data_IF_412166373468
#
_entry.id   IF_412166373468
#
_cell.length_a   1.000
_cell.length_b   1.000
_cell.length_c   1.000
_cell.angle_alpha   90.00
_cell.angle_beta   90.00
_cell.angle_gamma   90.00
#
_symmetry.space_group_name_H-M   'P 1'
#
loop_
_entity.id
_entity.type
_entity.pdbx_description
1 polymer ?
#
# COMPACT_ATOMS: atom_id res chain seq x y z
N UNK A 1 29.66 7.11 -1.45
CA UNK A 1 28.79 7.25 -2.82
C UNK A 1 29.85 7.50 -3.78
N UNK A 2 31.06 7.41 -3.38
CA UNK A 2 32.05 7.10 -4.49
C UNK A 2 32.59 5.88 -4.63
N UNK A 3 32.11 5.25 -3.72
CA UNK A 3 32.55 3.39 -3.88
C UNK A 3 31.70 2.82 -4.61
N UNK A 4 30.40 3.07 -4.73
CA UNK A 4 28.93 3.09 -5.36
C UNK A 4 28.99 3.37 -6.86
N UNK A 5 30.30 4.28 -7.23
CA UNK A 5 29.58 4.96 -8.38
C UNK A 5 28.80 6.09 -9.02
N UNK A 6 28.13 6.71 -7.44
CA UNK A 6 27.08 7.61 -7.46
C UNK A 6 27.38 9.12 -7.46
N UNK A 7 27.28 9.84 -7.97
CA UNK A 7 27.72 11.26 -8.02
C UNK A 7 26.79 11.78 -7.36
N UNK A 8 26.74 12.43 -6.04
CA UNK A 8 26.44 13.48 -5.18
C UNK A 8 26.40 14.83 -5.85
N UNK A 9 24.79 15.10 -6.14
CA UNK A 9 24.90 16.67 -6.17
C UNK A 9 25.67 17.86 -5.21
N UNK A 10 26.14 18.96 -5.76
CA UNK A 10 26.81 19.72 -5.38
C UNK A 10 26.66 20.14 -4.38
N UNK A 11 24.93 20.39 -4.74
CA UNK A 11 23.78 20.96 -3.75
C UNK A 11 22.93 20.35 -2.54
N UNK A 12 23.85 18.87 -2.47
CA UNK A 12 23.01 17.23 -1.76
C UNK A 12 23.98 17.08 -0.77
N UNK A 13 24.10 18.38 0.51
CA UNK A 13 24.94 18.76 1.84
C UNK A 13 24.09 18.22 3.03
N UNK A 14 22.71 18.27 2.86
CA UNK A 14 22.02 18.04 3.49
C UNK A 14 21.60 16.47 4.12
N UNK A 15 21.67 16.58 5.95
CA UNK A 15 20.83 15.75 6.02
C UNK A 15 19.47 15.54 6.47
N UNK A 16 18.81 14.30 6.87
CA UNK A 16 17.41 14.40 6.67
C UNK A 16 17.36 15.01 8.13
N UNK A 17 15.74 15.90 7.67
CA UNK A 17 15.46 16.97 8.73
C UNK A 17 13.89 16.17 9.58
N UNK A 18 14.31 16.04 10.93
CA UNK A 18 13.24 15.11 11.69
C UNK A 18 11.77 16.25 12.11
N UNK A 19 10.49 16.04 11.35
CA UNK A 19 9.88 16.85 11.73
C UNK A 19 8.23 16.08 12.18
N UNK A 20 7.62 16.38 12.43
CA UNK A 20 5.84 15.97 13.05
C UNK A 20 4.98 16.49 12.39
N UNK A 21 4.19 15.75 11.70
CA UNK A 21 2.61 15.63 11.30
C UNK A 21 1.66 15.19 12.81
N UNK A 22 0.54 16.27 12.83
CA UNK A 22 -0.36 15.34 13.59
C UNK A 22 -1.47 14.26 13.17
N UNK A 23 -1.90 13.47 13.51
CA UNK A 23 -2.56 12.41 13.20
C UNK A 23 -3.71 12.53 14.49
N UNK A 24 -4.78 13.32 13.79
CA UNK A 24 -6.07 14.06 14.54
C UNK A 24 -7.26 12.98 14.53
N UNK A 25 -7.07 11.91 13.63
CA UNK A 25 -8.23 10.79 14.09
C UNK A 25 -7.82 10.29 15.04
N UNK A 26 -6.84 10.02 15.53
CA UNK A 26 -6.70 9.07 17.22
C UNK A 26 -6.84 10.42 17.89
N UNK A 27 -7.63 9.82 19.29
CA UNK A 27 -7.55 10.59 20.48
C UNK A 27 -7.16 9.63 21.58
N UNK A 28 -6.05 10.32 22.42
CA UNK A 28 -6.54 11.84 21.98
C UNK A 28 -4.82 11.80 20.19
N UNK A 29 -4.85 12.79 19.95
CA UNK A 29 -4.16 12.91 18.77
C UNK A 29 -2.69 12.72 18.75
N UNK A 30 -2.29 11.64 17.92
CA UNK A 30 -0.63 10.96 17.74
C UNK A 30 0.17 12.07 17.28
N UNK A 31 1.32 11.98 17.38
CA UNK A 31 1.92 12.77 15.98
C UNK A 31 3.19 11.27 15.48
N UNK A 32 3.18 11.70 13.76
CA UNK A 32 4.23 11.06 13.23
C UNK A 32 5.38 11.91 12.69
N UNK A 33 6.46 10.66 13.45
CA UNK A 33 7.71 11.91 13.18
C UNK A 33 8.19 11.19 11.44
N UNK A 34 8.56 11.92 10.83
CA UNK A 34 9.08 12.19 9.20
C UNK A 34 10.07 13.00 9.44
N UNK A 35 11.13 11.74 8.77
CA UNK A 35 12.79 12.51 8.21
C UNK A 35 12.93 12.78 6.85
N UNK A 36 12.52 14.06 6.14
CA UNK A 36 12.76 14.46 4.77
C UNK A 36 13.66 14.17 4.19
N UNK A 37 14.35 12.92 3.73
CA UNK A 37 14.93 12.67 2.66
C UNK A 37 15.12 13.25 1.25
N UNK A 38 14.40 14.38 1.13
CA UNK A 38 14.71 15.27 -0.34
C UNK A 38 16.15 15.72 -0.26
N UNK A 39 17.04 15.43 -1.31
CA UNK A 39 18.42 16.75 -1.38
C UNK A 39 19.04 15.95 -0.52
N UNK A 40 18.82 15.15 0.57
CA UNK A 40 20.29 14.46 1.09
C UNK A 40 21.38 14.01 0.82
N UNK A 41 22.26 13.87 1.17
CA UNK A 41 23.34 13.01 0.53
C UNK A 41 23.51 11.80 0.32
N UNK A 42 22.53 10.54 0.48
CA UNK A 42 21.74 9.29 0.35
C UNK A 42 20.30 9.59 -0.87
N UNK A 43 20.05 10.38 -0.65
CA UNK A 43 18.52 10.21 -1.73
C UNK A 43 19.13 9.81 -3.15
N UNK A 44 20.05 10.26 -3.70
CA UNK A 44 20.30 9.20 -5.16
C UNK A 44 20.50 7.59 -4.81
N UNK A 45 20.83 7.37 -3.79
CA UNK A 45 21.00 5.83 -3.03
C UNK A 45 19.96 5.40 -2.64
N UNK A 46 18.88 6.20 -2.04
CA UNK A 46 17.58 5.62 -1.89
C UNK A 46 16.84 5.38 -3.06
N UNK A 47 16.90 6.66 -3.82
CA UNK A 47 15.89 6.54 -5.10
C UNK A 47 16.62 4.99 -6.23
N UNK A 48 18.05 4.87 -6.35
CA UNK A 48 18.15 3.42 -6.83
C UNK A 48 17.56 2.42 -6.30
N UNK A 49 17.97 1.96 -4.75
CA UNK A 49 17.20 0.94 -3.91
C UNK A 49 15.58 0.79 -4.61
N UNK A 50 14.94 2.18 -4.69
CA UNK A 50 13.73 2.10 -4.76
C UNK A 50 13.20 1.47 -5.87
N UNK A 51 14.45 1.53 -6.93
CA UNK A 51 13.83 0.80 -7.97
C UNK A 51 14.58 -0.61 -8.00
N UNK A 52 15.61 -0.70 -7.56
CA UNK A 52 16.01 -2.63 -6.85
C UNK A 52 14.86 -3.47 -6.58
N UNK A 53 14.31 -2.41 -5.46
CA UNK A 53 13.63 -3.23 -4.30
C UNK A 53 12.02 -3.76 -5.17
N UNK A 54 11.66 -2.14 -6.02
CA UNK A 54 10.41 -2.12 -6.42
C UNK A 54 10.64 -3.84 -7.91
N UNK A 55 11.55 -3.54 -8.21
CA UNK A 55 11.78 -4.78 -9.75
C UNK A 55 11.92 -6.47 -8.59
N UNK A 56 11.90 -6.27 -7.42
CA UNK A 56 12.24 -7.35 -6.42
C UNK A 56 10.94 -7.93 -6.26
N UNK A 57 10.29 -7.13 -5.82
CA UNK A 57 9.42 -7.29 -5.52
C UNK A 57 8.01 -7.85 -6.58
N UNK A 58 8.23 -7.09 -7.45
CA UNK A 58 7.39 -7.89 -8.90
C UNK A 58 7.63 -8.76 -9.14
N UNK A 59 9.87 -9.24 -9.25
CA UNK A 59 9.76 -10.68 -9.68
C UNK A 59 9.55 -12.11 -8.75
N UNK A 60 9.17 -11.64 -7.28
CA UNK A 60 8.87 -12.26 -5.98
C UNK A 60 7.57 -12.47 -6.12
N UNK A 61 6.99 -11.76 -6.47
CA UNK A 61 5.11 -11.96 -6.95
C UNK A 61 4.59 -12.51 -7.82
N UNK A 62 5.64 -12.72 -9.17
CA UNK A 62 5.23 -13.79 -10.23
C UNK A 62 6.50 -15.21 -9.54
N UNK A 63 7.31 -15.45 -8.57
CA UNK A 63 7.33 -16.85 -8.23
C UNK A 63 6.95 -17.68 -7.19
N UNK A 64 5.75 -16.07 -6.38
CA UNK A 64 4.39 -16.25 -5.52
C UNK A 64 3.46 -16.72 -5.94
N UNK A 65 3.31 -16.55 -7.20
CA UNK A 65 2.42 -16.87 -7.69
C UNK A 65 2.67 -18.10 -8.73
N UNK A 66 3.54 -18.80 -9.05
CA UNK A 66 3.71 -19.60 -9.85
C UNK A 66 3.52 -21.07 -8.78
N UNK A 67 4.07 -20.56 -7.45
CA UNK A 67 3.78 -21.49 -6.15
C UNK A 67 2.80 -22.19 -5.84
N UNK A 68 1.56 -20.76 -5.88
CA UNK A 68 0.26 -21.04 -5.80
C UNK A 68 -0.36 -21.68 -6.80
N UNK A 69 0.02 -21.56 -8.07
CA UNK A 69 -0.46 -22.50 -8.98
C UNK A 69 -0.03 -23.46 -9.21
N UNK A 70 0.67 -23.90 -8.73
CA UNK A 70 1.37 -25.46 -8.23
C UNK A 70 0.65 -26.56 -7.37
N UNK A 71 0.53 -25.84 -6.18
CA UNK A 71 -0.02 -26.05 -4.99
C UNK A 71 -1.28 -25.82 -4.45
N UNK A 72 -1.69 -24.91 -4.95
CA UNK A 72 -3.18 -24.39 -4.78
C UNK A 72 -2.78 -23.47 -3.07
N UNK A 73 -1.91 -23.26 -2.15
CA UNK A 73 -1.38 -22.30 -1.48
C UNK A 73 -0.99 -21.15 -2.06
N UNK A 74 -1.87 -19.84 -0.99
CA UNK A 74 -1.28 -19.05 -1.14
C UNK A 74 0.08 -18.71 -0.71
N UNK A 75 0.68 -18.06 -1.09
CA UNK A 75 2.15 -17.83 -0.82
C UNK A 75 2.60 -15.89 -0.70
N UNK A 76 1.42 -15.07 -1.47
CA UNK A 76 1.96 -13.29 -1.37
C UNK A 76 0.42 -12.96 -0.94
N UNK A 77 0.21 -12.18 0.37
CA UNK A 77 -0.17 -11.59 0.92
C UNK A 77 -0.38 -9.77 0.83
N UNK A 78 0.70 -9.33 0.17
CA UNK A 78 1.14 -8.14 -0.02
C UNK A 78 -0.04 -7.36 -0.83
N UNK A 79 -0.85 -6.54 -0.74
CA UNK A 79 -1.67 -5.99 -1.88
C UNK A 79 -1.55 -4.49 -2.26
N UNK A 80 -1.51 -4.08 -3.25
CA UNK A 80 -1.10 -2.43 -3.62
C UNK A 80 -2.25 -1.74 -4.03
N UNK A 81 -3.81 -2.51 -3.71
CA UNK A 81 -4.73 -1.35 -3.76
C UNK A 81 -5.99 -1.75 -3.36
N UNK A 82 -6.46 -1.27 -2.44
CA UNK A 82 -8.18 -1.73 -1.88
C UNK A 82 -9.10 -2.29 -3.03
N UNK A 83 -8.73 -2.50 -4.14
CA UNK A 83 -9.63 -3.04 -5.04
C UNK A 83 -8.61 -4.75 -4.87
N UNK A 84 -7.80 -4.89 -4.53
CA UNK A 84 -7.13 -6.30 -4.49
C UNK A 84 -7.75 -6.99 -3.52
N UNK A 85 -8.15 -6.32 -2.45
CA UNK A 85 -8.69 -6.64 -1.03
C UNK A 85 -9.87 -6.79 -1.38
N UNK A 86 -10.96 -5.59 -2.17
CA UNK A 86 -12.16 -5.89 -2.76
C UNK A 86 -12.22 -7.46 -2.92
N UNK A 87 -11.24 -7.49 -4.29
CA UNK A 87 -11.47 -9.08 -5.13
C UNK A 87 -11.37 -10.38 -4.16
N UNK A 88 -10.81 -10.03 -2.41
CA UNK A 88 -10.48 -10.92 -2.04
C UNK A 88 -12.23 -11.24 -1.74
N UNK A 89 -13.12 -10.22 -0.82
CA UNK A 89 -14.37 -10.20 -0.10
C UNK A 89 -14.89 -10.66 -1.10
N UNK A 90 -15.08 -10.33 -2.53
CA UNK A 90 -15.87 -10.84 -3.56
C UNK A 90 -15.26 -12.44 -4.13
N UNK A 91 -14.23 -12.80 -3.39
CA UNK A 91 -13.97 -14.40 -3.76
C UNK A 91 -14.38 -15.25 -2.61
N UNK A 92 -15.20 -14.68 -1.51
CA UNK A 92 -14.92 -15.02 -0.24
C UNK A 92 -16.38 -15.12 0.21
N UNK A 93 -17.62 -14.51 -0.87
CA UNK A 93 -18.90 -14.75 -0.45
C UNK A 93 -19.70 -16.20 -0.37
N UNK A 94 -20.45 -16.04 0.75
CA UNK A 94 -21.08 -16.72 1.31
C UNK A 94 -21.01 -18.08 2.01
N UNK A 95 -19.96 -17.41 2.85
CA UNK A 95 -19.33 -18.79 3.99
C UNK A 95 -18.74 -17.48 5.38
N UNK A 96 -18.87 -16.25 5.32
CA UNK A 96 -17.71 -15.12 5.89
C UNK A 96 -18.51 -14.73 7.57
N UNK A 97 -17.76 -15.89 8.25
CA UNK A 97 -18.64 -15.12 9.67
C UNK A 97 -18.13 -14.27 10.54
N UNK A 98 -16.22 -13.79 10.14
CA UNK A 98 -15.48 -13.32 11.11
C UNK A 98 -14.58 -11.98 9.91
N UNK A 99 -14.70 -10.95 10.43
CA UNK A 99 -13.38 -10.03 9.50
C UNK A 99 -12.53 -9.06 10.90
N UNK A 100 -11.53 -9.76 10.86
CA UNK A 100 -10.15 -9.09 11.85
C UNK A 100 -9.37 -7.89 10.60
N UNK A 101 -8.92 -6.64 11.33
CA UNK A 101 -8.25 -5.70 10.96
C UNK A 101 -7.18 -5.69 12.16
N UNK A 102 -6.32 -5.87 11.61
CA UNK A 102 -4.74 -5.74 12.61
C UNK A 102 -3.65 -4.40 11.98
N UNK A 103 -3.09 -3.70 12.78
CA UNK A 103 -2.00 -2.91 12.33
C UNK A 103 -1.07 -3.26 12.94
N UNK A 104 0.33 -2.84 12.11
CA UNK A 104 1.53 -2.84 13.05
C UNK A 104 1.87 -1.55 13.75
N UNK A 105 1.83 -1.58 15.15
CA UNK A 105 1.80 -0.07 15.76
C UNK A 105 2.90 0.57 16.14
N UNK A 106 4.25 -0.17 15.51
CA UNK A 106 5.22 0.73 15.21
C UNK A 106 5.94 0.11 13.96
N UNK A 107 5.70 -0.27 12.81
CA UNK A 107 6.28 -0.65 12.09
C UNK A 107 7.44 -0.44 11.92
N UNK A 108 7.97 0.93 10.81
CA UNK A 108 9.23 1.68 10.83
C UNK A 108 9.93 2.05 11.73
N UNK A 109 9.51 1.73 13.47
CA UNK A 109 10.39 2.35 13.73
C UNK A 109 11.35 1.35 14.80
N UNK A 110 10.71 0.04 14.60
CA UNK A 110 11.13 -0.99 15.41
C UNK A 110 11.32 -2.04 14.28
N UNK A 111 11.74 -1.58 13.10
CA UNK A 111 12.58 -3.29 12.48
C UNK A 111 13.98 -3.36 13.20
N UNK A 112 14.17 -4.31 13.61
CA UNK A 112 15.55 -4.65 13.49
C UNK A 112 16.56 -5.25 12.48
N UNK A 113 18.03 -4.02 12.47
CA UNK A 113 18.46 -3.99 10.78
C UNK A 113 18.79 -5.55 10.71
N UNK A 114 19.48 -6.14 11.62
CA UNK A 114 20.28 -7.40 11.01
C UNK A 114 18.73 -8.29 10.45
N UNK A 115 17.69 -8.62 11.02
CA UNK A 115 16.65 -9.25 10.84
C UNK A 115 16.16 -8.57 9.07
N UNK A 116 16.22 -7.36 8.83
CA UNK A 116 15.95 -6.47 7.89
C UNK A 116 16.59 -6.80 6.56
N UNK A 117 18.31 -6.39 6.66
CA UNK A 117 19.08 -6.85 6.06
C UNK A 117 19.19 -8.87 5.52
N UNK A 118 19.24 -9.63 6.51
CA UNK A 118 18.94 -10.77 6.20
C UNK A 118 17.56 -11.21 5.57
N UNK A 119 16.62 -10.61 5.87
CA UNK A 119 15.32 -10.59 4.36
C UNK A 119 15.53 -10.38 3.28
N UNK A 120 15.82 -9.00 3.19
CA UNK A 120 16.36 -8.68 2.18
C UNK A 120 17.38 -9.20 1.22
N UNK A 121 18.91 -9.36 2.00
CA UNK A 121 19.71 -10.61 1.18
C UNK A 121 19.11 -11.81 0.78
N UNK A 122 18.38 -12.53 1.66
CA UNK A 122 18.03 -13.63 1.24
C UNK A 122 16.98 -13.76 -0.05
N UNK A 123 15.72 -12.19 -0.47
CA UNK A 123 15.15 -12.16 -1.28
C UNK A 123 16.09 -11.81 -2.85
N UNK A 124 17.18 -11.22 -2.77
CA UNK A 124 18.05 -10.75 -3.96
C UNK A 124 18.75 -12.03 -4.50
N UNK A 125 19.12 -13.08 -3.45
CA UNK A 125 19.98 -14.20 -3.65
C UNK A 125 19.04 -14.72 -4.62
N UNK A 126 17.69 -15.25 -3.86
CA UNK A 126 16.22 -16.09 -4.52
C UNK A 126 16.45 -15.80 -5.68
N UNK A 127 15.98 -14.37 -6.04
CA UNK A 127 15.81 -14.23 -7.07
C UNK A 127 16.91 -14.17 -7.88
N UNK A 128 18.11 -14.38 -7.81
CA UNK A 128 19.28 -14.00 -8.22
C UNK A 128 18.89 -15.80 -9.26
N UNK A 129 19.32 -16.35 -7.96
CA UNK A 129 19.52 -17.77 -8.47
C UNK A 129 18.48 -18.67 -9.31
N UNK A 130 17.19 -17.58 -9.46
CA UNK A 130 15.94 -18.32 -9.94
C UNK A 130 15.64 -17.54 -11.23
N UNK A 131 16.75 -16.46 -11.78
CA UNK A 131 17.01 -15.76 -12.97
C UNK A 131 18.17 -16.49 -13.77
N UNK A 132 19.57 -16.96 -12.92
CA UNK A 132 20.35 -17.06 -13.80
C UNK A 132 21.01 -15.99 -13.59
N UNK A 133 20.71 -14.56 -13.23
CA UNK A 133 21.62 -13.30 -13.41
C UNK A 133 22.17 -13.09 -11.94
N UNK A 134 23.31 -12.19 -11.83
CA UNK A 134 24.00 -11.77 -11.03
C UNK A 134 24.19 -9.99 -10.57
N UNK A 135 23.28 -9.69 -12.22
CA UNK A 135 23.85 -8.09 -12.05
C UNK A 135 22.42 -7.72 -12.33
N UNK A 136 22.23 -6.09 -12.36
CA UNK A 136 21.14 -5.18 -12.23
C UNK A 136 21.17 -4.23 -12.72
N UNK A 137 20.98 -4.09 -13.86
CA UNK A 137 20.97 -2.49 -14.64
C UNK A 137 20.03 -1.42 -14.09
N UNK A 138 20.42 -0.56 -13.91
CA UNK A 138 19.42 1.22 -13.18
C UNK A 138 19.44 1.62 -14.67
N UNK A 139 17.99 2.09 -14.69
CA UNK A 139 17.38 2.77 -15.80
C UNK A 139 16.90 4.11 -15.15
N UNK A 140 16.19 5.25 -16.10
CA UNK A 140 15.51 6.05 -15.25
C UNK A 140 14.63 5.90 -14.51
N UNK A 141 13.90 5.21 -14.24
CA UNK A 141 12.40 4.71 -14.00
C UNK A 141 12.32 3.39 -13.15
N UNK A 142 13.31 2.79 -14.09
CA UNK A 142 13.00 1.00 -13.60
C UNK A 142 14.40 0.47 -13.77
N UNK A 143 14.49 -0.47 -12.94
CA UNK A 143 15.42 -1.77 -13.03
C UNK A 143 15.43 -2.93 -13.62
N UNK A 144 16.99 -3.79 -13.60
CA UNK A 144 16.27 -5.12 -14.44
C UNK A 144 17.59 -5.90 -14.57
N UNK A 145 17.24 -7.05 -14.44
CA UNK A 145 18.38 -8.07 -14.28
C UNK A 145 19.04 -8.35 -15.85
N UNK A 146 20.58 -8.32 -15.31
CA UNK A 146 21.28 -8.46 -16.65
C UNK A 146 22.54 -9.34 -16.50
N UNK A 147 22.89 -10.03 -17.56
CA UNK A 147 23.67 -11.54 -17.04
C UNK A 147 25.26 -11.20 -17.50
N UNK A 148 25.26 -9.72 -17.67
CA UNK A 148 26.98 -9.12 -17.98
C UNK A 148 26.87 -7.74 -17.22
N UNK A 149 28.02 -7.13 -17.12
CA UNK A 149 28.63 -5.95 -16.51
C UNK A 149 28.63 -5.00 -17.43
N UNK A 150 27.88 -4.57 -18.69
CA UNK A 150 27.88 -4.08 -19.64
C UNK A 150 28.00 -2.71 -19.25
N UNK A 151 27.71 -1.51 -20.02
CA UNK A 151 27.98 -0.16 -20.08
C UNK A 151 26.30 0.46 -19.66
N UNK A 152 26.82 1.38 -18.72
CA UNK A 152 25.61 1.86 -17.86
C UNK A 152 25.39 1.93 -16.52
N UNK A 153 24.82 2.19 -16.07
CA UNK A 153 25.32 2.35 -14.09
C UNK A 153 24.12 0.66 -14.23
N UNK A 154 25.48 -0.14 -13.47
CA UNK A 154 25.39 -1.74 -13.50
C UNK A 154 25.55 -2.19 -11.92
N UNK A 155 25.50 -2.58 -11.53
CA UNK A 155 25.87 -3.45 -10.33
C UNK A 155 25.51 -4.89 -10.36
N UNK A 156 26.48 -5.37 -9.47
CA UNK A 156 26.52 -6.50 -8.69
C UNK A 156 25.35 -7.09 -7.92
N UNK A 157 25.12 -7.95 -7.68
CA UNK A 157 24.41 -8.75 -6.50
C UNK A 157 25.07 -8.01 -4.83
N UNK A 158 26.20 -8.55 -5.06
CA UNK A 158 27.31 -8.11 -3.67
C UNK A 158 27.04 -6.84 -3.68
N UNK A 159 27.34 -5.69 -4.72
CA UNK A 159 27.06 -4.48 -4.45
C UNK A 159 26.01 -3.58 -4.17
N UNK A 160 24.91 -4.36 -4.41
CA UNK A 160 23.57 -4.27 -3.87
C UNK A 160 23.19 -4.33 -2.27
N UNK A 161 23.66 -5.85 -2.07
CA UNK A 161 23.95 -5.81 -0.66
C UNK A 161 24.46 -5.00 0.36
N UNK A 162 25.58 -4.41 -0.20
CA UNK A 162 26.42 -3.44 0.42
C UNK A 162 25.80 -2.07 0.14
N UNK A 163 25.31 -1.33 -0.48
CA UNK A 163 24.41 -0.61 -0.48
C UNK A 163 23.00 -0.31 0.66
N UNK A 164 22.55 -1.66 0.03
CA UNK A 164 21.74 -1.82 1.54
C UNK A 164 21.86 -1.33 2.84
N UNK A 165 22.85 -2.11 3.13
CA UNK A 165 23.54 -2.65 4.37
C UNK A 165 23.86 -0.75 4.60
N UNK A 166 24.73 -0.20 4.04
CA UNK A 166 25.68 1.12 4.24
C UNK A 166 24.07 2.22 4.44
N UNK A 167 23.08 1.95 3.26
CA UNK A 167 22.03 3.47 3.91
C UNK A 167 21.27 2.80 5.48
N UNK A 168 21.17 1.35 5.90
CA UNK A 168 20.23 1.50 6.36
C UNK A 168 21.03 1.80 7.73
N UNK A 169 22.48 1.11 7.94
CA UNK A 169 23.18 0.98 9.23
C UNK A 169 23.57 2.94 9.42
N UNK A 170 23.86 4.04 8.43
CA UNK A 170 24.36 4.86 8.05
C UNK A 170 23.51 6.03 7.86
N UNK A 171 22.20 5.92 8.25
CA UNK A 171 21.22 7.01 8.24
C UNK A 171 21.18 7.70 9.27
N UNK A 172 21.35 9.09 9.35
CA UNK A 172 21.59 10.20 10.12
C UNK A 172 20.80 11.54 9.83
N UNK A 173 20.01 11.55 10.88
CA UNK A 173 19.02 12.70 10.83
C UNK A 173 19.31 13.62 12.17
N UNK A 174 19.03 14.99 11.41
CA UNK A 174 18.96 15.90 12.28
C UNK A 174 17.79 16.27 13.26
N UNK A 175 17.88 16.68 14.24
CA UNK A 175 16.23 17.02 15.27
C UNK A 175 17.57 17.86 16.36
N UNK A 176 16.23 18.91 16.65
CA UNK A 176 16.87 20.39 17.93
C UNK A 176 18.38 20.60 18.11
N UNK A 177 18.91 20.77 16.63
CA UNK A 177 19.99 21.10 16.67
C UNK A 177 21.29 19.91 16.25
N UNK A 178 20.57 19.06 16.75
CA UNK A 178 21.87 18.00 17.38
C UNK A 178 21.71 16.62 15.43
N UNK A 179 22.73 15.88 15.10
CA UNK A 179 22.03 14.58 14.86
C UNK A 179 22.46 13.07 15.03
N UNK A 180 21.83 12.68 14.96
CA UNK A 180 21.77 11.54 15.34
C UNK A 180 21.27 10.51 14.29
N UNK A 181 21.97 9.19 14.66
CA UNK A 181 22.20 7.93 13.83
C UNK A 181 21.08 7.24 14.26
N UNK A 182 19.89 6.65 13.17
CA UNK A 182 19.19 5.90 13.55
C UNK A 182 19.88 4.29 13.53
N UNK A 183 19.61 4.25 15.32
CA UNK A 183 20.03 2.34 15.54
C UNK A 183 19.25 1.39 15.49
N UNK A 184 17.85 1.68 15.41
CA UNK A 184 16.89 1.13 15.00
C UNK A 184 15.85 1.50 14.19
N UNK A 185 14.78 0.72 13.23
CA UNK A 185 13.71 1.05 12.07
C UNK A 185 14.36 1.34 10.99
N UNK A 186 13.67 1.89 10.23
CA UNK A 186 13.98 2.56 8.86
C UNK A 186 13.22 3.87 9.03
N UNK A 187 13.60 4.94 8.54
CA UNK A 187 13.03 6.36 8.12
C UNK A 187 12.10 6.36 7.47
N UNK A 188 10.79 7.27 7.90
CA UNK A 188 9.83 7.19 7.14
C UNK A 188 9.95 8.59 6.41
N UNK A 189 10.30 8.43 5.37
CA UNK A 189 10.19 9.67 4.04
C UNK A 189 11.20 9.63 2.97
N UNK A 190 11.79 8.11 3.71
CA UNK A 190 12.89 7.61 2.06
C UNK A 190 11.81 7.20 1.08
N UNK A 191 12.43 7.02 0.13
CA UNK A 191 11.82 6.50 -0.85
C UNK A 191 11.77 5.03 -1.14
N UNK A 192 13.01 4.59 -0.67
CA UNK A 192 13.22 2.61 -0.36
C UNK A 192 12.51 2.47 0.62
N UNK A 193 12.40 2.71 2.00
CA UNK A 193 11.46 2.17 3.02
C UNK A 193 10.86 1.87 3.04
N UNK A 194 8.86 2.23 2.44
CA UNK A 194 8.45 1.31 1.93
C UNK A 194 8.56 -0.07 1.23
N UNK A 195 9.68 0.34 0.25
CA UNK A 195 9.91 -1.17 -0.18
C UNK A 195 11.18 -1.93 0.72
N UNK A 196 11.58 -1.56 1.39
CA UNK A 196 12.64 -2.15 2.42
C UNK A 196 11.68 -3.15 3.71
N UNK A 197 10.40 -2.48 3.63
CA UNK A 197 9.75 -2.89 5.07
C UNK A 197 8.49 -3.96 3.89
N UNK A 198 8.10 -4.00 3.29
CA UNK A 198 7.54 -4.71 2.39
C UNK A 198 7.88 -5.88 1.89
N UNK A 199 8.98 -5.87 1.15
CA UNK A 199 10.06 -6.91 1.28
C UNK A 199 10.47 -7.27 2.23
N UNK A 200 11.27 -6.89 3.47
CA UNK A 200 11.12 -8.12 4.44
C UNK A 200 10.05 -8.87 4.86
N UNK A 201 9.10 -7.98 4.95
CA UNK A 201 7.73 -8.90 5.70
C UNK A 201 6.69 -10.16 4.52
N UNK A 202 6.95 -9.68 3.07
CA UNK A 202 6.85 -10.47 1.98
C UNK A 202 7.83 -12.00 2.33
N UNK A 203 9.01 -11.75 2.79
CA UNK A 203 9.99 -12.73 2.86
C UNK A 203 9.67 -13.64 3.91
N UNK A 204 9.02 -12.81 4.99
CA UNK A 204 8.57 -13.49 6.38
C UNK A 204 7.63 -14.53 6.32
N UNK A 205 6.85 -13.79 5.94
CA UNK A 205 5.27 -14.45 4.90
C UNK A 205 5.77 -15.88 4.25
N UNK A 206 6.50 -15.66 3.22
CA UNK A 206 6.72 -16.35 2.48
C UNK A 206 7.80 -18.08 3.00
N UNK A 207 8.37 -17.70 3.79
CA UNK A 207 9.20 -18.46 4.66
C UNK A 207 8.36 -19.33 5.69
N UNK A 208 7.63 -18.67 6.43
CA UNK A 208 6.40 -19.79 7.64
C UNK A 208 5.27 -20.44 6.07
N UNK A 209 4.71 -19.81 5.33
CA UNK A 209 3.73 -20.90 4.62
C UNK A 209 5.27 -22.18 3.67
N UNK A 210 6.11 -21.76 3.40
CA UNK A 210 7.36 -22.76 2.97
C UNK A 210 7.40 -23.81 3.86
N UNK A 211 7.85 -23.09 5.13
CA UNK A 211 8.03 -24.22 6.10
C UNK A 211 6.44 -25.06 6.49
N UNK A 212 5.45 -24.30 6.91
CA UNK A 212 4.11 -25.38 6.68
C UNK A 212 3.73 -26.38 5.89
N UNK A 213 4.09 -25.94 4.72
CA UNK A 213 4.26 -26.52 3.35
C UNK A 213 4.97 -27.67 3.61
N UNK A 214 5.82 -27.42 3.64
CA UNK A 214 7.13 -28.59 3.74
C UNK A 214 7.09 -29.28 5.00
N UNK A 215 6.61 -29.04 6.21
CA UNK A 215 6.31 -29.89 6.92
C UNK A 215 5.02 -30.44 7.14
N UNK A 216 4.39 -30.41 5.45
CA UNK A 216 3.02 -31.35 5.41
C UNK A 216 1.66 -30.54 6.12
N UNK A 217 2.47 -29.43 6.56
CA UNK A 217 1.15 -28.52 7.26
C UNK A 217 0.51 -28.00 6.07
N UNK A 218 0.16 -28.49 5.58
CA UNK A 218 -0.90 -27.67 4.29
C UNK A 218 -2.21 -27.08 4.71
N UNK A 219 -3.12 -27.54 5.53
CA UNK A 219 -4.66 -27.15 6.20
C UNK A 219 -4.05 -25.71 7.01
N UNK A 220 -3.11 -25.78 7.58
CA UNK A 220 -2.80 -24.31 8.67
C UNK A 220 -2.66 -23.44 7.38
N UNK A 221 -1.34 -23.62 6.37
CA UNK A 221 -1.18 -23.04 5.36
C UNK A 221 -2.23 -22.15 4.84
N UNK A 222 -3.54 -23.00 4.49
CA UNK A 222 -4.66 -22.96 3.69
C UNK A 222 -5.37 -21.94 4.39
N UNK A 223 -5.43 -21.98 5.67
CA UNK A 223 -6.58 -21.23 6.46
C UNK A 223 -6.17 -19.20 6.48
N UNK A 224 -5.02 -19.15 5.85
CA UNK A 224 -4.63 -17.91 5.18
C UNK A 224 -5.18 -17.44 3.87
N UNK A 225 -5.81 -18.22 3.03
CA UNK A 225 -6.54 -17.95 2.12
C UNK A 225 -6.78 -16.65 1.93
N UNK A 226 -7.55 -16.23 2.70
CA UNK A 226 -8.09 -14.97 2.98
C UNK A 226 -7.64 -13.61 3.40
N UNK A 227 -5.81 -13.81 3.50
CA UNK A 227 -5.10 -12.91 4.17
C UNK A 227 -4.85 -12.09 3.09
N UNK A 228 -4.84 -10.55 3.26
CA UNK A 228 -4.09 -9.40 2.68
C UNK A 228 -3.24 -8.59 3.75
N UNK A 229 -1.84 -7.97 3.29
CA UNK A 229 -1.64 -7.53 3.92
C UNK A 229 -1.33 -5.92 2.52
N UNK A 230 -1.84 -4.75 3.82
CA UNK A 230 -2.11 -3.20 2.58
C UNK A 230 -0.54 -2.34 3.53
N UNK A 231 0.83 -2.65 3.17
CA UNK A 231 1.29 -2.22 3.96
C UNK A 231 1.61 -2.32 5.24
N UNK A 232 1.08 -1.38 6.43
CA UNK A 232 1.03 -1.77 7.99
C UNK A 232 -0.23 -2.73 8.04
N UNK A 233 -1.32 -2.40 7.09
CA UNK A 233 -2.83 -2.91 7.54
C UNK A 233 -3.08 -4.79 7.37
N UNK A 234 -3.65 -5.29 8.19
CA UNK A 234 -3.62 -6.48 7.94
C UNK A 234 -4.93 -7.07 8.11
N UNK A 235 -5.34 -7.37 7.13
CA UNK A 235 -6.94 -7.67 6.82
C UNK A 235 -7.21 -9.10 6.69
N UNK A 236 -7.56 -10.06 7.18
CA UNK A 236 -8.14 -11.50 7.38
C UNK A 236 -9.61 -11.97 7.66
N UNK A 237 -10.61 -12.47 6.99
CA UNK A 237 -11.59 -13.24 7.20
C UNK A 237 -11.46 -14.50 7.51
N UNK A 238 -12.48 -14.77 8.91
CA UNK A 238 -12.57 -16.57 9.03
C UNK A 238 -11.25 -16.71 10.03
N UNK A 239 -10.38 -16.22 10.61
CA UNK A 239 -9.52 -16.70 11.25
C UNK A 239 -9.39 -15.86 12.51
N UNK A 240 -9.84 -16.30 13.57
CA UNK A 240 -10.47 -15.98 15.12
C UNK A 240 -8.64 -16.34 15.81
N UNK A 241 -7.43 -16.85 15.23
CA UNK A 241 -6.49 -16.79 15.91
C UNK A 241 -5.05 -16.08 15.48
N UNK A 242 -5.69 -14.60 14.30
CA UNK A 242 -4.53 -14.57 13.70
C UNK A 242 -3.59 -14.02 14.10
N UNK A 243 -3.46 -13.34 15.65
CA UNK A 243 -2.72 -12.70 16.33
C UNK A 243 -1.52 -13.23 16.64
N UNK A 244 -1.96 -14.72 16.93
CA UNK A 244 -0.94 -16.07 17.24
C UNK A 244 -0.04 -16.41 16.15
N UNK A 245 -0.75 -16.73 14.57
CA UNK A 245 -0.47 -16.96 14.05
C UNK A 245 0.87 -15.58 12.93
N UNK A 246 0.61 -14.97 13.28
CA UNK A 246 1.22 -13.80 13.34
C UNK A 246 2.45 -13.27 14.01
N UNK A 247 2.70 -13.65 14.69
CA UNK A 247 3.76 -13.81 16.12
C UNK A 247 4.04 -15.24 15.65
N UNK A 248 4.28 -16.32 14.94
CA UNK A 248 4.99 -16.93 14.27
C UNK A 248 5.27 -16.40 12.79
N UNK A 249 4.85 -15.56 11.98
CA UNK A 249 5.27 -15.20 10.90
C UNK A 249 6.34 -13.86 11.11
N UNK A 250 5.86 -12.91 12.32
CA UNK A 250 6.86 -11.97 12.36
C UNK A 250 7.47 -12.08 13.13
N UNK A 251 9.00 -11.10 13.17
CA UNK A 251 9.61 -11.08 14.59
C UNK A 251 9.13 -10.24 15.64
N UNK A 252 9.60 -10.71 16.90
CA UNK A 252 9.23 -10.44 18.03
C UNK A 252 9.18 -8.87 18.70
N UNK A 253 9.77 -7.86 17.68
CA UNK A 253 9.69 -6.81 17.19
C UNK A 253 8.70 -6.02 17.12
N UNK A 254 7.86 -6.86 16.07
CA UNK A 254 6.90 -6.31 15.20
C UNK A 254 5.64 -6.72 15.85
N UNK A 255 4.90 -5.98 16.34
CA UNK A 255 3.72 -6.22 16.75
C UNK A 255 2.57 -5.56 16.68
N UNK A 256 1.23 -6.98 16.06
CA UNK A 256 0.02 -6.15 15.40
C UNK A 256 -0.35 -6.39 16.92
N UNK A 257 -1.57 -5.38 16.68
CA UNK A 257 -2.78 -4.99 17.67
C UNK A 257 -4.32 -4.77 16.51
N UNK A 258 -5.20 -5.68 17.36
CA UNK A 258 -6.28 -5.43 16.66
C UNK A 258 -6.92 -4.31 16.84
N UNK A 259 -7.60 -3.60 15.35
CA UNK A 259 -8.21 -2.48 15.48
C UNK A 259 -9.98 -2.10 15.46
N UNK A 260 -10.61 -3.55 15.06
CA UNK A 260 -12.09 -3.60 14.90
C UNK A 260 -12.35 -4.27 16.40
N UNK A 261 -12.89 -3.92 16.93
CA UNK A 261 -14.23 -4.59 18.19
C UNK A 261 -15.08 -5.39 17.54
N UNK A 262 -15.98 -5.47 16.27
CA UNK A 262 -16.79 -5.81 16.18
C UNK A 262 -16.22 -7.40 15.29
N UNK A 263 -16.92 -8.70 14.67
CA UNK A 263 -16.47 -9.42 13.98
C UNK A 263 -17.28 -8.93 12.97
N UNK A 264 -18.40 -8.78 12.77
CA UNK A 264 -19.33 -8.55 11.71
C UNK A 264 -19.04 -7.54 10.54
N UNK A 265 -18.18 -6.10 11.05
CA UNK A 265 -18.09 -4.57 10.77
C UNK A 265 -16.37 -4.13 10.92
N UNK A 266 -16.23 -3.73 9.81
CA UNK A 266 -14.60 -3.01 9.76
C UNK A 266 -14.73 -2.06 8.84
N UNK A 267 -14.01 -0.78 9.30
CA UNK A 267 -13.55 -0.31 8.52
C UNK A 267 -11.94 -0.92 7.76
N UNK A 268 -11.73 -0.60 6.15
CA UNK A 268 -10.79 -1.58 5.67
C UNK A 268 -10.41 -0.53 4.75
N UNK A 269 -8.81 0.05 4.54
CA UNK A 269 -8.63 1.31 3.72
C UNK A 269 -9.49 2.26 3.30
N UNK A 270 -10.25 2.51 2.33
CA UNK A 270 -11.31 3.10 2.10
C UNK A 270 -12.30 2.66 1.74
N UNK A 271 -12.65 1.46 2.66
CA UNK A 271 -14.36 0.48 2.58
C UNK A 271 -14.92 0.22 3.83
N UNK A 272 -15.81 0.53 4.20
CA UNK A 272 -16.79 0.20 5.31
C UNK A 272 -17.10 -1.19 4.77
N UNK A 273 -17.06 -2.46 5.19
CA UNK A 273 -17.07 -3.40 4.85
C UNK A 273 -18.09 -3.97 6.25
N UNK A 274 -19.26 -4.84 5.95
CA UNK A 274 -19.83 -5.28 6.84
C UNK A 274 -20.33 -6.97 5.97
N UNK A 275 -20.47 -7.79 7.03
CA UNK A 275 -20.96 -9.24 7.35
C UNK A 275 -22.26 -9.48 7.73
N UNK A 276 -23.41 -9.86 6.35
CA UNK A 276 -24.55 -10.24 7.03
C UNK A 276 -24.59 -11.74 6.41
N UNK A 277 -25.53 -12.15 6.82
CA UNK A 277 -26.24 -13.31 6.50
C UNK A 277 -24.80 -14.77 5.62
N UNK A 278 -23.51 -14.08 5.99
CA UNK A 278 -22.33 -15.15 5.25
C UNK A 278 -22.04 -14.25 3.96
N UNK A 279 -22.67 -13.15 3.57
CA UNK A 279 -22.54 -12.22 2.51
C UNK A 279 -21.60 -10.76 3.27
N UNK A 280 -20.62 -10.80 2.27
CA UNK A 280 -19.77 -9.82 2.92
C UNK A 280 -20.76 -8.47 1.65
N UNK A 281 -20.93 -7.00 2.59
CA UNK A 281 -20.98 -6.07 1.56
C UNK A 281 -20.00 -4.87 1.88
N UNK A 282 -19.86 -3.31 1.27
CA UNK A 282 -19.00 -2.87 0.98
C UNK A 282 -19.54 -1.38 0.68
N UNK A 283 -19.04 -0.10 1.35
CA UNK A 283 -19.20 1.21 0.79
C UNK A 283 -17.92 1.77 1.05
N UNK A 284 -18.06 3.05 0.59
CA UNK A 284 -17.17 3.70 0.43
C UNK A 284 -16.63 4.23 1.75
N UNK A 285 -15.50 4.36 2.52
CA UNK A 285 -15.38 4.59 3.46
C UNK A 285 -14.35 5.97 3.68
N UNK A 286 -14.27 7.24 3.91
CA UNK A 286 -13.85 8.10 4.10
C UNK A 286 -13.23 8.70 5.83
N UNK A 287 -11.54 8.55 5.77
CA UNK A 287 -11.42 9.00 7.14
C UNK A 287 -12.05 10.46 7.90
N UNK A 288 -11.99 11.27 7.09
CA UNK A 288 -12.55 12.74 7.54
C UNK A 288 -13.92 12.87 7.54
N UNK A 289 -14.59 12.10 6.99
CA UNK A 289 -16.16 11.88 7.43
C UNK A 289 -16.55 11.97 8.80
N UNK A 290 -15.61 11.34 9.71
CA UNK A 290 -15.54 11.14 11.17
C UNK A 290 -14.61 12.64 11.80
N UNK A 291 -14.30 13.11 11.52
CA UNK A 291 -13.57 14.60 11.84
C UNK A 291 -14.91 15.16 12.34
N UNK A 292 -14.65 15.44 13.66
CA UNK A 292 -15.71 16.89 14.28
C UNK A 292 -15.30 18.39 13.88
N UNK A 293 -14.76 18.69 12.46
CA UNK A 293 -14.68 19.61 11.79
C UNK A 293 -14.41 19.27 10.29
N UNK A 294 -15.27 20.54 9.46
CA UNK A 294 -14.90 20.43 7.73
C UNK A 294 -13.15 20.20 7.10
N UNK A 295 -13.11 19.36 7.17
CA UNK A 295 -12.01 19.02 5.80
C UNK A 295 -12.08 19.88 4.63
N UNK A 296 -11.35 20.73 4.13
CA UNK A 296 -10.55 21.04 2.75
C UNK A 296 -10.35 20.28 1.72
N UNK A 297 -10.31 19.23 1.31
CA UNK A 297 -9.94 18.23 0.88
C UNK A 297 -9.76 18.42 -0.91
N UNK A 298 -10.97 19.35 -1.46
CA UNK A 298 -10.86 19.78 -2.50
C UNK A 298 -10.53 21.25 -2.61
N UNK A 299 -9.78 21.77 -3.80
CA UNK A 299 -10.33 23.15 -3.43
C UNK A 299 -11.40 23.86 -4.31
N UNK A 300 -11.96 25.18 -4.13
CA UNK A 300 -12.77 25.93 -4.53
C UNK A 300 -12.36 26.49 -5.86
N UNK A 301 -13.19 26.65 -6.96
CA UNK A 301 -13.56 26.67 -8.71
C UNK A 301 -12.98 28.09 -8.53
N UNK A 302 -12.67 29.09 -7.84
CA UNK A 302 -12.15 30.25 -8.03
C UNK A 302 -10.86 30.05 -7.30
N UNK A 303 -10.63 29.36 -6.72
CA UNK A 303 -9.28 29.32 -6.55
C UNK A 303 -7.84 28.89 -7.46
N UNK A 304 -6.80 29.31 -7.15
CA UNK A 304 -5.33 29.58 -8.13
C UNK A 304 -5.37 28.28 -8.70
N UNK A 305 -5.91 27.21 -8.46
CA UNK A 305 -5.60 25.46 -8.93
C UNK A 305 -6.73 26.05 -10.48
N UNK A 306 -5.90 24.83 -11.63
CA UNK A 306 -7.50 24.87 -12.55
C UNK A 306 -8.89 24.11 -12.33
N UNK A 307 -9.56 24.64 -12.38
CA UNK A 307 -10.87 24.27 -12.24
C UNK A 307 -11.23 23.31 -12.55
N UNK A 308 -10.52 22.69 -13.99
CA UNK A 308 -10.60 21.20 -14.57
C UNK A 308 -9.84 20.41 -13.73
N UNK A 309 -9.50 20.39 -12.48
CA UNK A 309 -8.53 19.40 -11.91
C UNK A 309 -10.06 18.74 -10.89
N UNK A 310 -11.24 19.43 -10.31
CA UNK A 310 -12.20 18.74 -9.64
C UNK A 310 -12.57 18.43 -10.68
N UNK A 311 -13.51 18.42 -11.67
CA UNK A 311 -14.34 17.81 -12.87
C UNK A 311 -13.57 16.24 -13.00
N UNK A 312 -12.19 16.24 -13.21
CA UNK A 312 -11.54 15.02 -13.14
C UNK A 312 -11.49 14.11 -12.34
N UNK A 313 -11.18 14.89 -10.99
CA UNK A 313 -11.43 13.91 -9.73
C UNK A 313 -12.20 13.55 -9.71
N UNK A 314 -13.77 14.23 -9.56
CA UNK A 314 -15.11 13.70 -9.72
C UNK A 314 -15.13 12.47 -10.80
N UNK A 315 -14.85 12.73 -11.84
CA UNK A 315 -15.15 11.40 -13.10
C UNK A 315 -14.19 10.22 -12.14
N UNK A 316 -12.85 10.46 -12.08
CA UNK A 316 -12.29 8.97 -11.19
C UNK A 316 -12.79 8.55 -9.90
N UNK A 317 -13.65 9.57 -9.36
CA UNK A 317 -13.89 8.90 -7.95
C UNK A 317 -15.69 8.36 -8.14
N UNK A 318 -16.35 9.10 -9.21
CA UNK A 318 -17.61 7.88 -9.85
C UNK A 318 -16.59 6.72 -10.06
N UNK A 319 -15.92 6.24 -10.59
CA UNK A 319 -15.54 5.07 -11.45
C UNK A 319 -15.46 4.08 -10.04
N UNK A 320 -14.37 4.97 -9.37
CA UNK A 320 -13.91 4.68 -7.88
C UNK A 320 -14.96 4.24 -7.09
N UNK A 321 -15.92 5.11 -6.34
CA UNK A 321 -17.07 4.51 -5.69
C UNK A 321 -18.27 3.54 -6.40
N UNK A 322 -18.09 3.54 -7.72
CA UNK A 322 -18.48 2.42 -8.05
C UNK A 322 -17.74 0.88 -7.97
N UNK A 323 -16.53 0.76 -8.43
CA UNK A 323 -15.95 -0.20 -7.68
C UNK A 323 -15.61 -0.91 -6.49
N UNK A 324 -16.23 0.23 -5.38
CA UNK A 324 -15.73 0.04 -4.30
C UNK A 324 -17.70 -0.52 -3.25
N UNK A 325 -18.70 0.05 -4.28
CA UNK A 325 -19.75 -0.32 -3.52
C UNK A 325 -20.48 -1.30 -4.39
N UNK A 326 -20.86 -2.57 -2.95
CA UNK A 326 -21.60 -3.45 -3.40
C UNK A 326 -22.91 -3.40 -4.09
N UNK A 327 -23.56 -2.23 -2.84
CA UNK A 327 -24.99 -1.71 -3.44
C UNK A 327 -24.93 -0.59 -4.30
N UNK A 328 -26.15 -0.26 -5.10
CA UNK A 328 -26.22 0.55 -5.82
C UNK A 328 -26.51 2.37 -5.26
N UNK A 329 -27.36 2.16 -3.80
CA UNK A 329 -27.68 2.73 -3.24
C UNK A 329 -26.63 3.32 -2.46
N UNK A 330 -25.14 3.07 -2.29
CA UNK A 330 -23.79 3.17 -1.62
C UNK A 330 -23.29 4.15 -2.54
N UNK A 331 -23.46 3.57 -3.60
CA UNK A 331 -22.59 4.59 -4.75
C UNK A 331 -23.12 5.50 -5.07
N UNK A 332 -24.50 5.71 -4.82
CA UNK A 332 -25.48 7.12 -5.70
C UNK A 332 -25.46 8.38 -4.31
N UNK A 333 -25.34 7.49 -2.98
CA UNK A 333 -25.22 8.18 -1.86
C UNK A 333 -23.97 8.90 -1.59
N UNK A 334 -22.91 8.34 -1.99
CA UNK A 334 -21.56 8.34 -2.18
C UNK A 334 -21.36 9.74 -3.58
N UNK A 335 -21.76 9.46 -4.26
CA UNK A 335 -21.79 10.46 -5.44
C UNK A 335 -22.29 11.51 -5.38
N UNK A 336 -23.87 11.91 -4.93
CA UNK A 336 -23.88 12.62 -4.04
C UNK A 336 -23.62 13.79 -3.79
N UNK A 337 -22.80 13.12 -2.03
CA UNK A 337 -22.29 13.66 -1.12
C UNK A 337 -21.48 14.48 -2.19
N UNK A 338 -20.43 13.78 -3.11
CA UNK A 338 -19.27 14.88 -3.94
C UNK A 338 -19.40 15.72 -4.55
N UNK A 339 -20.94 15.04 -5.11
CA UNK A 339 -21.31 16.27 -6.04
C UNK A 339 -21.76 17.81 -5.16
N UNK A 340 -22.30 17.24 -4.23
CA UNK A 340 -23.02 18.60 -3.25
C UNK A 340 -21.86 19.72 -2.58
N UNK A 341 -20.50 18.84 -2.39
CA UNK A 341 -19.10 19.67 -1.77
C UNK A 341 -18.44 20.14 -3.15
N UNK A 342 -18.88 19.39 -4.24
CA UNK A 342 -18.57 20.53 -5.28
C UNK A 342 -19.09 21.36 -5.73
N UNK A 343 -20.47 21.50 -6.06
CA UNK A 343 -21.74 22.34 -6.53
C UNK A 343 -20.93 23.71 -5.29
N UNK A 344 -21.34 23.36 -4.11
CA UNK A 344 -20.82 24.44 -2.57
C UNK A 344 -19.90 24.89 -2.85
N UNK A 345 -19.03 24.48 -3.73
CA UNK A 345 -17.67 25.17 -4.02
C UNK A 345 -17.69 25.89 -5.52
N UNK A 346 -19.03 26.15 -5.87
CA UNK A 346 -18.72 26.86 -7.62
C UNK A 346 -18.65 26.28 -8.75
N UNK A 347 -18.59 24.36 -8.55
CA UNK A 347 -18.40 23.99 -9.43
C UNK A 347 -20.06 23.66 -10.24
N UNK A 348 -19.86 23.96 -11.61
CA UNK A 348 -21.23 23.77 -12.15
C UNK A 348 -21.85 22.04 -12.12
N UNK A 349 -22.94 22.16 -11.98
CA UNK A 349 -23.76 21.01 -11.70
C UNK A 349 -23.84 20.18 -13.31
N UNK A 350 -24.14 20.85 -14.52
CA UNK A 350 -23.44 20.19 -15.57
C UNK A 350 -22.79 20.09 -16.36
N UNK A 351 -21.27 20.21 -15.87
CA UNK A 351 -19.97 20.09 -15.77
C UNK A 351 -19.78 18.50 -15.35
N UNK A 352 -20.47 18.42 -14.04
CA UNK A 352 -20.47 17.45 -13.36
C UNK A 352 -21.23 16.46 -13.95
N UNK A 353 -22.63 16.44 -14.10
CA UNK A 353 -23.05 15.56 -14.38
C UNK A 353 -22.90 15.28 -16.16
N UNK A 354 -21.66 16.11 -17.20
CA UNK A 354 -21.33 15.45 -18.39
C UNK A 354 -19.96 14.44 -17.78
N UNK A 355 -19.15 14.66 -17.13
CA UNK A 355 -18.20 13.87 -16.48
C UNK A 355 -18.85 12.35 -15.51
N UNK A 356 -19.72 12.61 -14.97
CA UNK A 356 -20.67 11.29 -14.52
C UNK A 356 -21.08 10.47 -15.91
N UNK A 357 -21.33 11.23 -16.75
CA UNK A 357 -21.75 10.38 -18.06
C UNK A 357 -20.47 9.78 -19.06
N UNK A 358 -20.04 10.40 -19.23
CA UNK A 358 -18.97 10.25 -19.28
C UNK A 358 -17.92 9.09 -18.54
N UNK A 359 -17.80 8.66 -17.96
CA UNK A 359 -17.62 7.73 -16.65
C UNK A 359 -18.21 6.84 -16.65
N UNK A 360 -20.06 6.54 -16.47
CA UNK A 360 -20.34 4.95 -16.75
C UNK A 360 -20.41 5.14 -18.12
N UNK A 361 -20.91 5.70 -19.07
CA UNK A 361 -20.63 4.92 -20.56
C UNK A 361 -19.42 4.73 -20.87
N UNK A 362 -18.23 4.94 -20.54
CA UNK A 362 -16.78 4.22 -20.66
C UNK A 362 -16.50 3.18 -19.71
N UNK A 363 -17.27 2.69 -18.72
CA UNK A 363 -17.16 1.66 -18.00
C UNK A 363 -18.23 1.22 -17.85
N UNK A 364 -19.53 0.86 -18.85
CA UNK A 364 -20.62 0.20 -18.29
C UNK A 364 -20.85 -0.62 -18.13
N UNK A 365 -19.79 -1.66 -18.56
CA UNK A 365 -20.01 -3.18 -17.84
C UNK A 365 -19.80 -3.44 -16.64
N UNK A 366 -18.93 -2.53 -16.35
CA UNK A 366 -18.41 -2.58 -14.81
C UNK A 366 -19.51 -2.26 -13.85
N UNK A 367 -20.64 -1.41 -14.14
CA UNK A 367 -21.59 -0.56 -13.59
C UNK A 367 -23.04 -1.92 -14.14
N UNK A 368 -23.07 -2.55 -14.79
CA UNK A 368 -24.12 -3.33 -15.33
C UNK A 368 -24.13 -4.70 -14.15
N UNK A 369 -23.37 -4.60 -12.94
CA UNK A 369 -23.60 -5.25 -11.97
C UNK A 369 -24.99 -4.57 -11.33
N UNK A 370 -25.76 -3.38 -11.28
CA UNK A 370 -26.77 -2.96 -10.74
C UNK A 370 -27.31 -2.96 -12.15
N UNK A 371 -29.17 -2.98 -11.97
CA UNK A 371 -30.33 -2.20 -13.11
C UNK A 371 -29.87 -0.63 -13.40
N UNK A 372 -29.29 -0.67 -14.48
CA UNK A 372 -29.10 0.91 -14.60
C UNK A 372 -30.49 1.50 -15.20
N UNK A 373 -30.29 2.64 -14.62
CA UNK A 373 -31.52 3.51 -16.03
C UNK A 373 -31.08 3.58 -17.38
N UNK A 374 -31.99 3.97 -18.08
CA UNK A 374 -32.32 3.73 -19.84
C UNK A 374 -31.55 5.24 -20.30
N UNK A 375 -31.49 6.25 -19.37
CA UNK A 375 -30.77 7.15 -19.25
C UNK A 375 -29.91 8.03 -18.27
N UNK A 376 -28.64 7.68 -18.20
CA UNK A 376 -27.84 8.18 -17.71
C UNK A 376 -27.32 9.57 -16.70
N UNK A 377 -28.16 10.63 -18.30
CA UNK A 377 -27.60 11.66 -17.64
C UNK A 377 -29.26 12.11 -16.54
N UNK A 378 -30.73 11.34 -17.01
CA UNK A 378 -31.56 11.58 -15.86
C UNK A 378 -31.14 10.89 -14.96
N UNK A 379 -30.37 10.09 -14.71
CA UNK A 379 -30.14 8.52 -13.30
C UNK A 379 -28.84 10.06 -12.51
N UNK A 380 -27.70 10.85 -13.30
CA UNK A 380 -27.56 12.06 -12.87
C UNK A 380 -28.26 12.47 -11.74
N UNK A 381 -29.60 12.99 -12.23
CA UNK A 381 -30.42 14.34 -11.79
C UNK A 381 -31.32 13.54 -10.60
N UNK A 382 -31.20 12.77 -10.75
CA UNK A 382 -32.20 12.11 -9.79
C UNK A 382 -31.22 11.63 -8.54
N UNK A 383 -30.08 11.59 -8.50
CA UNK A 383 -29.06 11.51 -7.77
C UNK A 383 -28.79 12.44 -6.50
N UNK A 384 -28.86 13.69 -7.46
CA UNK A 384 -28.80 15.19 -7.09
C UNK A 384 -30.41 15.60 -6.02
#
# INVERSE_FOLDING_TARGET
MLRFRINTDSKAEKLALLYQTPKFHKNPPKMRFIAGNVNTVTSKLDSILALVLKMCKSHFKNLCNKSEGFNGIRYQFDVQTSMEVKGMFDSASGNVVSISINDFSTLYTLFDHDHLLGNISWLIHKLSENSGFQFVRIGHDKAWWVRTNTEGLVYSVADILDMVDFLVRNTYIKALGSIFRQAKGIVMGGRVSGWLSDCSLMVDEFKFIDSKVKAGLTPEAANLKFFRRYRDDCTTLNVSNFLQIAGEIYPPSLTLTQENDQIDYADVLDMEVRIESGSISTRVYCKTDKFPFNVISLPFLESNLDGKICYRVFYGQVIRFQRLSTFREHFEERTKFLADILIARGYRRDYLQKQFCKAVSKYIAEFQKWTLPLDISSWFLEIL
#
